data_IF_693936408620
#
_entry.id   IF_693936408620
#
_cell.length_a   1.000
_cell.length_b   1.000
_cell.length_c   1.000
_cell.angle_alpha   90.00
_cell.angle_beta   90.00
_cell.angle_gamma   90.00
#
_symmetry.space_group_name_H-M   'P 1'
#
loop_
_entity.id
_entity.type
_entity.pdbx_description
1 polymer ?
#
# COMPACT_ATOMS: atom_id res chain seq x y z
N UNK A 1 -9.88 -3.58 4.71
CA UNK A 1 -9.97 -2.14 5.26
C UNK A 1 -8.98 -1.88 4.90
N UNK A 2 -8.66 -0.42 4.31
CA UNK A 2 -7.63 0.73 3.47
C UNK A 2 -7.44 1.76 4.77
N UNK A 3 -5.95 1.77 5.06
CA UNK A 3 -5.56 2.61 5.55
C UNK A 3 -4.63 3.48 5.21
N UNK A 4 -4.69 4.99 5.51
CA UNK A 4 -3.57 5.72 4.59
C UNK A 4 -2.16 5.67 5.77
N UNK A 5 -1.37 4.95 5.33
CA UNK A 5 0.21 5.03 5.54
C UNK A 5 1.00 5.98 5.06
N UNK A 6 2.39 6.12 5.73
CA UNK A 6 3.00 6.99 5.25
C UNK A 6 4.45 6.26 5.03
N UNK A 7 5.00 6.25 3.95
CA UNK A 7 6.28 5.28 3.30
C UNK A 7 7.37 6.12 4.42
N UNK A 8 7.82 4.89 5.16
CA UNK A 8 8.96 5.27 5.76
C UNK A 8 10.59 4.80 5.16
N UNK A 9 10.55 3.67 4.60
CA UNK A 9 11.61 3.38 4.21
C UNK A 9 10.79 2.68 2.68
N UNK A 10 11.98 2.79 1.52
CA UNK A 10 11.84 2.29 0.35
C UNK A 10 12.92 1.27 0.04
N UNK A 11 13.05 0.07 -0.19
CA UNK A 11 13.74 -1.11 -0.99
C UNK A 11 13.70 -1.37 -1.96
N UNK A 12 14.75 -1.95 -2.91
CA UNK A 12 14.70 -2.63 -4.13
C UNK A 12 13.63 -3.50 -4.58
N UNK A 13 12.68 -4.30 -3.31
CA UNK A 13 11.85 -5.17 -3.42
C UNK A 13 10.58 -4.70 -2.81
N UNK A 14 10.19 -3.54 -2.34
CA UNK A 14 9.19 -3.22 -1.82
C UNK A 14 9.44 -1.87 -0.88
N UNK A 15 7.96 -1.23 -0.64
CA UNK A 15 8.23 0.08 0.56
C UNK A 15 7.81 -0.49 1.73
N UNK A 16 8.30 0.22 3.08
CA UNK A 16 7.98 0.24 4.03
C UNK A 16 6.85 1.15 4.43
N UNK A 17 5.64 1.25 4.75
CA UNK A 17 4.62 2.04 5.29
C UNK A 17 4.39 1.96 6.72
N UNK A 18 4.38 2.80 7.30
CA UNK A 18 3.63 2.91 8.98
C UNK A 18 2.41 3.52 8.69
N UNK A 19 1.42 2.61 9.17
CA UNK A 19 -0.19 2.95 8.57
C UNK A 19 -0.39 3.46 10.30
N UNK A 20 -0.14 3.05 11.42
CA UNK A 20 -0.33 3.49 12.68
C UNK A 20 1.15 2.86 13.47
N UNK A 21 1.26 3.98 14.40
CA UNK A 21 2.87 3.48 15.36
C UNK A 21 2.46 2.92 15.90
N UNK A 22 3.74 1.67 16.07
CA UNK A 22 4.60 0.59 16.14
C UNK A 22 3.27 -0.22 15.28
N UNK A 23 3.10 0.02 13.77
CA UNK A 23 2.26 -1.43 13.25
C UNK A 23 3.14 -0.61 11.45
N UNK A 24 4.38 -1.53 11.25
CA UNK A 24 4.94 -1.15 10.07
C UNK A 24 4.31 -2.29 9.46
N UNK A 25 3.78 -1.88 7.74
CA UNK A 25 3.53 -2.72 6.78
C UNK A 25 4.50 -2.41 5.63
N UNK A 26 4.78 -4.14 4.75
CA UNK A 26 5.36 -4.47 3.88
C UNK A 26 4.56 -4.05 2.79
N UNK A 27 4.90 -3.41 1.95
CA UNK A 27 4.34 -3.08 0.93
C UNK A 27 4.80 -3.85 -0.47
N UNK A 28 5.12 -5.30 -1.11
CA UNK A 28 5.62 -5.67 -1.96
C UNK A 28 5.92 -4.77 -3.16
N UNK A 29 7.02 -5.05 -4.22
CA UNK A 29 6.95 -3.85 -5.19
C UNK A 29 6.19 -4.71 -6.27
N UNK A 30 5.34 -5.93 -6.46
CA UNK A 30 4.71 -6.83 -7.09
C UNK A 30 3.30 -5.97 -6.96
N UNK A 31 3.07 -5.51 -5.20
CA UNK A 31 1.23 -4.66 -4.96
C UNK A 31 1.63 -3.62 -5.22
N UNK A 32 2.41 -3.09 -5.48
CA UNK A 32 2.63 -1.50 -5.57
C UNK A 32 1.69 -1.14 -7.10
N UNK A 33 2.17 -2.06 -7.81
CA UNK A 33 1.61 -1.56 -9.38
C UNK A 33 1.55 -3.23 -10.27
N UNK A 34 1.25 -3.18 -11.01
CA UNK A 34 0.74 -4.17 -12.28
C UNK A 34 1.62 -3.67 -13.37
N UNK A 35 2.92 -4.63 -13.28
CA UNK A 35 4.04 -3.62 -14.39
C UNK A 35 5.41 -4.21 -13.62
N UNK A 36 6.78 -4.25 -14.48
CA UNK A 36 7.81 -3.97 -14.44
C UNK A 36 8.13 -2.86 -13.32
N UNK A 37 8.39 -3.03 -12.52
CA UNK A 37 9.19 -1.75 -11.85
C UNK A 37 10.32 -1.53 -11.94
N UNK A 38 11.00 -0.78 -12.58
CA UNK A 38 12.76 -1.15 -12.09
C UNK A 38 12.88 0.21 -11.05
N UNK A 39 12.62 0.58 -10.16
CA UNK A 39 12.60 1.23 -9.34
C UNK A 39 11.15 1.51 -8.53
N UNK A 40 11.50 1.20 -7.23
CA UNK A 40 10.21 1.26 -6.05
C UNK A 40 9.70 3.29 -6.16
N UNK A 41 11.26 3.54 -5.99
CA UNK A 41 11.30 5.06 -5.47
C UNK A 41 10.63 6.32 -6.81
N UNK A 42 10.48 5.54 -8.06
CA UNK A 42 9.71 6.08 -8.99
C UNK A 42 8.05 6.24 -8.89
N UNK A 43 7.54 5.01 -8.22
CA UNK A 43 6.34 4.81 -7.98
C UNK A 43 6.04 5.25 -6.52
N UNK A 44 6.67 5.19 -5.57
CA UNK A 44 6.29 5.78 -4.15
C UNK A 44 7.69 6.26 -3.84
N UNK A 45 7.47 7.57 -2.81
CA UNK A 45 8.31 8.42 -2.02
C UNK A 45 8.96 8.29 -0.61
N UNK A 46 9.88 8.34 0.04
CA UNK A 46 9.70 8.71 0.99
C UNK A 46 9.19 9.51 1.70
N UNK A 47 8.50 9.40 2.81
CA UNK A 47 7.35 10.43 3.12
C UNK A 47 6.32 10.63 2.65
N UNK A 48 6.31 10.08 1.51
CA UNK A 48 4.81 10.53 0.74
C UNK A 48 3.38 9.54 1.25
N UNK A 49 2.66 10.00 1.39
CA UNK A 49 0.90 9.54 1.72
C UNK A 49 0.48 8.37 0.78
N UNK A 50 0.36 7.14 1.34
CA UNK A 50 -0.29 6.29 0.38
C UNK A 50 -1.12 5.69 0.83
N UNK A 51 -2.32 4.97 0.27
CA UNK A 51 -3.55 4.22 0.48
C UNK A 51 -3.07 3.05 0.43
N UNK A 52 -3.73 2.24 1.42
CA UNK A 52 -2.93 0.87 1.28
C UNK A 52 -3.96 -0.15 2.12
N UNK A 53 -4.42 -1.07 1.57
CA UNK A 53 -5.37 -2.56 2.37
C UNK A 53 -4.60 -3.50 2.91
N UNK A 54 -4.75 -3.44 4.53
CA UNK A 54 -4.30 -4.68 5.32
C UNK A 54 -4.84 -5.94 4.73
N UNK A 55 -3.74 -7.22 4.60
CA UNK A 55 -4.26 -8.46 4.05
C UNK A 55 -4.25 -9.31 4.92
N UNK A 56 -2.74 -9.28 5.82
CA UNK A 56 -2.49 -10.30 6.71
C UNK A 56 -1.77 -9.45 7.81
N UNK A 57 -1.65 -9.77 8.76
CA UNK A 57 -1.03 -9.60 10.23
C UNK A 57 -0.19 -10.10 10.45
N UNK A 58 0.89 -10.33 10.98
CA UNK A 58 1.69 -11.55 11.45
C UNK A 58 2.37 -11.22 12.86
N UNK A 59 2.39 -12.38 13.42
CA UNK A 59 2.58 -12.50 15.33
C UNK A 59 3.72 -11.59 15.57
N UNK A 60 4.88 -11.48 14.61
CA UNK A 60 6.18 -10.46 14.53
C UNK A 60 5.73 -8.65 14.37
N UNK A 61 4.04 -8.65 13.97
CA UNK A 61 3.81 -6.82 14.08
C UNK A 61 3.80 -6.87 12.38
N UNK A 62 4.41 -7.42 11.53
CA UNK A 62 4.34 -7.61 10.24
C UNK A 62 3.14 -7.24 9.82
N UNK A 63 2.68 -6.35 9.05
CA UNK A 63 1.58 -6.29 7.98
C UNK A 63 1.69 -6.02 6.57
N UNK A 64 1.21 -7.17 6.34
CA UNK A 64 1.34 -6.91 4.84
C UNK A 64 0.11 -6.23 3.83
N UNK A 65 0.92 -5.20 3.21
CA UNK A 65 -0.17 -4.26 2.27
C UNK A 65 -0.24 -4.25 0.98
N UNK A 66 -1.75 -4.29 0.38
CA UNK A 66 -1.37 -4.12 -1.03
C UNK A 66 -2.06 -3.01 -1.30
N UNK A 67 -1.12 -1.86 -2.05
CA UNK A 67 -1.85 -0.96 -2.95
C UNK A 67 -3.08 -1.21 -3.76
N UNK A 68 -2.46 -1.84 -4.65
CA UNK A 68 -3.51 -2.63 -5.99
C UNK A 68 -4.92 -2.64 -5.24
N UNK A 69 -5.18 -3.57 -4.03
CA UNK A 69 -5.97 -4.07 -3.41
C UNK A 69 -6.84 -2.99 -2.93
N UNK A 70 -6.23 -1.86 -2.40
CA UNK A 70 -6.67 -0.70 -1.59
C UNK A 70 -7.26 0.45 -3.31
N UNK A 71 -6.55 0.61 -3.98
CA UNK A 71 -6.71 0.73 -5.72
C UNK A 71 -8.17 0.28 -6.00
N UNK A 72 -8.22 -0.63 -5.82
CA UNK A 72 -9.37 -1.89 -6.69
C UNK A 72 -10.93 -1.96 -5.65
N UNK A 73 -10.86 -1.71 -4.16
CA UNK A 73 -11.68 -1.38 -3.43
C UNK A 73 -12.70 0.18 -3.84
N UNK A 74 -11.26 0.70 -3.61
CA UNK A 74 -11.87 2.01 -4.28
C UNK A 74 -12.70 2.93 -5.68
N UNK A 75 -12.30 2.14 -6.59
CA UNK A 75 -12.54 2.34 -7.82
C UNK A 75 -14.21 1.34 -7.92
N UNK A 76 -13.88 0.33 -7.12
CA UNK A 76 -15.81 -0.59 -6.79
C UNK A 76 -16.70 0.61 -6.05
N UNK A 77 -15.96 1.03 -5.18
CA UNK A 77 -16.86 2.32 -3.99
C UNK A 77 -17.34 3.36 -5.10
N UNK A 78 -16.59 3.81 -6.12
CA UNK A 78 -16.58 5.30 -6.82
C UNK A 78 -17.93 4.82 -8.03
N UNK A 79 -17.42 3.97 -8.60
CA UNK A 79 -18.80 3.60 -9.22
C UNK A 79 -19.68 3.68 -8.77
N UNK A 80 -20.06 3.20 -8.07
CA UNK A 80 -21.58 2.95 -7.26
C UNK A 80 -22.29 4.37 -6.67
N UNK A 81 -21.57 5.14 -6.37
CA UNK A 81 -21.89 6.59 -6.40
C UNK A 81 -22.05 7.32 -7.42
N UNK A 82 -21.60 7.23 -8.61
CA UNK A 82 -22.28 7.83 -10.22
C UNK A 82 -23.29 7.67 -10.75
N UNK A 83 -23.86 6.57 -10.12
CA UNK A 83 -25.38 6.10 -11.10
C UNK A 83 -26.52 6.07 -10.41
N UNK A 84 -26.77 6.92 -9.47
CA UNK A 84 -27.89 7.73 -8.05
C UNK A 84 -28.26 8.84 -8.75
#
# INVERSE_FOLDING_TARGET
QIYTGKVTTIKDFGAFIEVIPGQDGLCHISELQDGYVEKVTDVVKVGDKVRVKVLLIDDQGRVKLSRKAALAEEAEKSEEKASV
#
